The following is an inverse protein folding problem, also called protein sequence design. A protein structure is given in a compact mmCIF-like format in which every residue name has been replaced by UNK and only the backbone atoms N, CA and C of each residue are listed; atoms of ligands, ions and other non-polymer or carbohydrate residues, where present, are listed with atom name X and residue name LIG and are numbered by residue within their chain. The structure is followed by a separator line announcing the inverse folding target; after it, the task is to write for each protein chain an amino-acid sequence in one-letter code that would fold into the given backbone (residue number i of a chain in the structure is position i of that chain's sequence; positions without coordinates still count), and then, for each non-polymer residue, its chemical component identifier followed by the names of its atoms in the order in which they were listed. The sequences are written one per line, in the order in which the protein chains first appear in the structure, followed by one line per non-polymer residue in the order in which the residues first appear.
data_IF_671843348938
#
_entry.id   IF_671843348938
#
_cell.length_a   1.000
_cell.length_b   1.000
_cell.length_c   1.000
_cell.angle_alpha   90.00
_cell.angle_beta   90.00
_cell.angle_gamma   90.00
#
_symmetry.space_group_name_H-M   'P 1'
#
loop_
_entity.id
_entity.type
_entity.pdbx_description
1 polymer ?
#
# COMPACT_ATOMS: atom_id res chain seq x y z
N UNK A 1 -4.73 12.63 -28.74
CA UNK A 1 -3.78 11.76 -28.30
C UNK A 1 -4.45 11.28 -27.10
N UNK A 2 -4.91 11.87 -26.01
CA UNK A 2 -5.25 11.49 -25.20
C UNK A 2 -6.43 10.58 -25.01
N UNK A 3 -7.29 11.20 -25.53
CA UNK A 3 -8.60 10.58 -26.03
C UNK A 3 -8.53 9.21 -26.74
N UNK A 4 -7.75 9.13 -27.74
CA UNK A 4 -7.47 7.83 -28.54
C UNK A 4 -7.02 6.53 -27.85
N UNK A 5 -5.93 7.28 -26.80
CA UNK A 5 -5.73 6.10 -25.45
C UNK A 5 -6.37 5.71 -24.61
N UNK A 6 -7.55 6.35 -24.19
CA UNK A 6 -8.46 6.60 -23.08
C UNK A 6 -9.81 5.22 -23.99
N UNK A 7 -9.83 5.76 -25.44
CA UNK A 7 -10.58 4.78 -25.85
C UNK A 7 -9.78 3.39 -26.46
N UNK A 8 -8.77 3.14 -26.17
CA UNK A 8 -7.84 1.80 -26.27
C UNK A 8 -8.03 1.18 -25.06
N UNK A 9 -8.46 2.04 -24.07
CA UNK A 9 -8.11 1.34 -22.61
C UNK A 9 -9.13 1.04 -22.04
N UNK A 10 -10.35 2.04 -22.58
CA UNK A 10 -11.63 1.42 -22.64
C UNK A 10 -11.92 0.14 -23.16
N UNK A 11 -11.58 0.29 -24.20
CA UNK A 11 -12.03 -1.00 -25.05
C UNK A 11 -11.19 -2.73 -24.45
N UNK A 12 -9.99 -2.55 -24.06
CA UNK A 12 -9.28 -3.46 -23.71
C UNK A 12 -8.56 -3.33 -22.33
N UNK A 13 -9.37 -3.07 -20.94
CA UNK A 13 -8.64 -2.59 -19.77
C UNK A 13 -7.93 -3.70 -19.19
N UNK A 14 -8.13 -5.27 -19.31
CA UNK A 14 -6.73 -5.85 -18.97
C UNK A 14 -5.48 -6.20 -20.09
N UNK A 15 -5.96 -5.60 -21.16
CA UNK A 15 -4.62 -5.69 -21.98
C UNK A 15 -4.04 -4.31 -21.81
N UNK A 16 -4.50 -3.10 -21.38
CA UNK A 16 -4.00 -2.01 -21.20
C UNK A 16 -2.91 -2.29 -19.44
N UNK A 17 -4.03 -2.82 -18.38
CA UNK A 17 -3.19 -2.79 -17.08
C UNK A 17 -2.01 -3.87 -17.46
N UNK A 18 -2.20 -5.38 -18.19
CA UNK A 18 -1.06 -6.05 -18.14
C UNK A 18 0.36 -5.10 -18.69
N UNK A 19 -0.11 -4.40 -19.97
CA UNK A 19 0.88 -3.79 -20.41
C UNK A 19 1.46 -2.83 -19.74
N UNK A 20 1.19 -1.81 -18.78
CA UNK A 20 1.42 -1.15 -17.65
C UNK A 20 1.79 -2.09 -16.64
N UNK A 21 2.04 -3.25 -16.36
CA UNK A 21 2.25 -3.69 -15.20
C UNK A 21 3.78 -4.57 -15.87
N UNK A 22 3.76 -4.60 -16.78
CA UNK A 22 4.98 -5.43 -17.66
C UNK A 22 5.97 -4.38 -17.86
N UNK A 23 5.18 -3.14 -18.35
CA UNK A 23 6.58 -2.01 -18.48
C UNK A 23 6.97 -1.26 -17.12
N UNK A 24 5.87 -1.20 -16.10
CA UNK A 24 6.35 -0.88 -14.73
C UNK A 24 7.62 -1.96 -13.67
N UNK A 25 7.04 -3.42 -14.24
CA UNK A 25 7.79 -4.03 -13.88
C UNK A 25 9.30 -4.10 -13.90
N UNK A 26 9.59 -3.84 -15.79
CA UNK A 26 10.69 -3.64 -16.29
C UNK A 26 11.14 -1.90 -15.71
N UNK A 27 10.71 -1.43 -15.67
CA UNK A 27 11.25 -0.18 -15.63
C UNK A 27 12.10 0.46 -14.29
N UNK A 28 10.81 -0.27 -13.45
CA UNK A 28 11.13 0.22 -11.59
C UNK A 28 12.60 0.02 -11.28
N UNK A 29 13.26 1.19 -10.71
CA UNK A 29 14.27 1.39 -9.94
C UNK A 29 14.03 1.02 -8.62
N UNK A 30 14.99 0.50 -8.04
CA UNK A 30 15.59 0.20 -6.57
C UNK A 30 15.24 1.26 -6.06
N UNK A 31 14.72 1.80 -4.90
CA UNK A 31 15.11 2.98 -4.02
C UNK A 31 16.14 3.48 -2.94
N UNK A 32 17.10 4.03 -4.28
CA UNK A 32 18.41 4.33 -2.96
C UNK A 32 18.61 5.55 -3.38
N UNK A 33 19.05 5.69 -1.94
CA UNK A 33 19.53 6.87 -1.36
C UNK A 33 21.49 7.80 -2.49
N UNK A 34 20.69 8.15 -4.07
CA UNK A 34 21.58 8.91 -4.42
C UNK A 34 21.31 10.25 -5.03
N UNK A 35 22.15 10.86 -4.68
CA UNK A 35 22.12 12.84 -4.64
C UNK A 35 22.59 13.07 -6.03
N UNK A 36 22.81 12.55 -6.92
CA UNK A 36 23.34 12.92 -8.35
C UNK A 36 22.00 12.86 -8.94
N UNK A 37 22.41 13.54 -10.12
CA UNK A 37 21.54 13.35 -11.14
C UNK A 37 20.67 12.22 -12.33
N UNK A 38 21.51 11.40 -11.67
CA UNK A 38 21.10 9.83 -12.22
C UNK A 38 20.06 9.45 -10.70
N UNK A 39 20.45 9.53 -9.95
CA UNK A 39 19.17 9.18 -8.57
C UNK A 39 18.27 10.23 -8.99
N UNK A 40 18.29 11.24 -8.68
CA UNK A 40 17.03 12.53 -9.38
C UNK A 40 15.86 11.62 -10.46
N UNK A 41 17.00 11.65 -11.59
CA UNK A 41 16.02 11.29 -12.80
C UNK A 41 15.60 9.65 -12.21
N UNK A 42 16.21 8.49 -12.17
CA UNK A 42 15.69 7.49 -11.17
C UNK A 42 14.38 7.87 -10.49
N UNK A 43 14.52 8.67 -9.37
CA UNK A 43 13.16 8.75 -8.60
C UNK A 43 12.45 9.89 -9.30
N UNK A 44 12.24 10.57 -10.21
CA UNK A 44 10.91 10.68 -10.96
C UNK A 44 10.60 9.76 -12.20
N UNK A 45 11.28 8.37 -12.28
CA UNK A 45 10.84 7.42 -12.88
C UNK A 45 9.94 6.79 -12.18
N UNK A 46 9.97 6.44 -11.12
CA UNK A 46 9.89 5.42 -10.49
C UNK A 46 8.50 6.41 -9.78
N UNK A 47 8.45 7.62 -9.07
CA UNK A 47 7.26 8.41 -8.66
C UNK A 47 5.94 8.05 -10.15
N UNK A 48 6.25 8.56 -11.00
CA UNK A 48 5.38 8.19 -11.96
C UNK A 48 5.09 6.84 -12.57
N UNK A 49 5.86 5.81 -12.35
CA UNK A 49 5.43 4.16 -12.15
C UNK A 49 4.48 3.97 -11.16
N UNK A 50 4.72 4.41 -9.70
CA UNK A 50 3.90 4.35 -8.59
C UNK A 50 2.36 4.73 -8.59
N UNK A 51 3.07 6.06 -8.94
CA UNK A 51 1.66 6.81 -9.36
C UNK A 51 0.40 6.62 -10.49
N UNK A 52 1.35 5.54 -11.61
CA UNK A 52 0.12 4.98 -12.54
C UNK A 52 -0.19 3.82 -12.01
N UNK A 53 0.90 3.19 -10.75
CA UNK A 53 0.14 1.59 -10.40
C UNK A 53 -1.10 2.27 -9.48
N UNK A 54 -1.00 3.55 -8.65
CA UNK A 54 -1.94 3.76 -8.09
C UNK A 54 -3.45 3.54 -8.23
N UNK A 55 -3.51 4.35 -9.66
CA UNK A 55 -4.53 4.66 -10.16
C UNK A 55 -5.27 3.89 -10.70
N UNK A 56 -4.11 2.58 -11.12
CA UNK A 56 -4.67 1.29 -11.65
C UNK A 56 -5.47 0.47 -9.88
N UNK A 57 -5.14 0.63 -9.38
CA UNK A 57 -5.56 0.15 -7.91
C UNK A 57 -6.48 0.73 -7.70
N UNK A 58 -6.80 1.86 -7.57
CA UNK A 58 -8.36 2.99 -6.98
C UNK A 58 -9.23 2.86 -8.30
N UNK A 59 -8.84 1.86 -9.38
CA UNK A 59 -9.92 1.97 -10.42
C UNK A 59 -10.27 0.34 -10.14
N UNK A 60 -11.82 0.24 -9.07
CA UNK A 60 -12.38 -0.41 -8.74
C UNK A 60 -13.82 -0.87 -9.96
N UNK A 61 -13.69 0.05 -10.55
CA UNK A 61 -15.11 -0.80 -11.86
C UNK A 61 -15.01 -1.66 -12.89
N UNK A 62 -13.39 -1.47 -12.50
CA UNK A 62 -12.67 -2.64 -13.77
C UNK A 62 -11.62 -3.42 -12.97
N UNK A 63 -12.64 -4.75 -12.17
CA UNK A 63 -12.28 -5.68 -11.53
C UNK A 63 -11.20 -6.67 -12.11
N UNK A 64 -10.54 -6.55 -13.82
CA UNK A 64 -10.01 -7.25 -14.51
C UNK A 64 -8.61 -6.67 -14.48
N UNK A 65 -8.25 -5.24 -14.34
CA UNK A 65 -7.54 -4.55 -14.17
C UNK A 65 -6.91 -4.76 -12.74
N UNK A 66 -7.91 -4.56 -11.41
CA UNK A 66 -7.18 -5.01 -10.09
C UNK A 66 -6.60 -6.16 -9.85
N UNK A 67 -7.61 -6.83 -10.66
CA UNK A 67 -6.74 -8.17 -9.95
C UNK A 67 -4.87 -8.65 -11.18
N UNK A 68 -5.25 -8.10 -12.03
CA UNK A 68 -3.77 -7.92 -12.85
C UNK A 68 -3.10 -7.42 -11.87
N UNK A 69 -3.18 -5.55 -11.21
CA UNK A 69 -2.09 -5.07 -10.74
C UNK A 69 -1.51 -5.88 -9.20
N UNK A 70 -3.00 -6.08 -8.46
CA UNK A 70 -3.02 -7.10 -7.25
C UNK A 70 -1.77 -8.10 -7.35
N UNK A 71 -2.17 -9.01 -8.33
CA UNK A 71 -1.34 -10.57 -8.73
C UNK A 71 -0.06 -10.18 -9.05
N UNK A 72 0.64 -8.96 -8.74
CA UNK A 72 2.05 -8.66 -9.48
C UNK A 72 2.59 -8.19 -8.55
N UNK A 73 2.77 -9.21 -7.26
CA UNK A 73 2.97 -8.64 -5.72
C UNK A 73 4.69 -8.44 -5.62
N UNK A 74 5.35 -9.23 -6.56
CA UNK A 74 7.16 -8.49 -6.71
C UNK A 74 7.00 -7.03 -6.72
N UNK A 75 6.46 -6.71 -7.67
CA UNK A 75 6.52 -5.47 -8.48
C UNK A 75 5.35 -4.41 -7.32
N UNK A 76 4.91 -4.65 -6.57
CA UNK A 76 4.09 -4.09 -5.46
C UNK A 76 4.81 -4.06 -4.69
N UNK A 77 5.77 -4.83 -4.20
CA UNK A 77 6.52 -5.37 -3.26
C UNK A 77 7.88 -3.68 -2.88
N UNK A 78 8.11 -4.22 -4.35
CA UNK A 78 9.36 -3.00 -4.70
C UNK A 78 9.02 -1.98 -5.24
N UNK A 79 7.79 -1.51 -5.62
CA UNK A 79 7.39 0.01 -5.63
C UNK A 79 7.22 0.31 -4.37
N UNK A 80 6.76 -0.33 -3.16
CA UNK A 80 7.17 0.25 -1.50
C UNK A 80 8.40 -0.43 -0.85
N UNK A 81 9.57 -0.11 -1.62
CA UNK A 81 10.87 -0.67 -1.02
C UNK A 81 11.12 0.81 -0.61
N UNK A 82 12.35 0.60 0.47
CA UNK A 82 13.10 2.16 0.60
C UNK A 82 12.12 3.08 1.25
N UNK A 83 11.06 2.91 1.84
CA UNK A 83 10.15 4.28 2.63
C UNK A 83 11.19 4.54 3.44
N UNK A 84 11.01 5.85 3.78
CA UNK A 84 12.07 7.01 4.22
C UNK A 84 13.30 7.08 3.85
N UNK A 85 14.02 6.15 2.99
CA UNK A 85 15.24 6.26 2.29
C UNK A 85 15.77 7.24 1.49
N UNK A 86 14.66 8.42 1.20
CA UNK A 86 14.80 9.75 0.56
C UNK A 86 14.07 10.93 1.17
N UNK A 87 13.39 10.73 1.92
CA UNK A 87 12.13 11.44 2.16
C UNK A 87 11.01 11.52 1.79
N UNK A 88 10.39 13.12 1.78
CA UNK A 88 8.91 13.40 1.46
C UNK A 88 8.74 12.36 -0.12
N UNK A 89 9.76 13.14 -1.07
CA UNK A 89 9.39 13.02 -2.43
C UNK A 89 9.23 11.74 -2.70
N UNK A 90 9.92 10.72 -2.00
CA UNK A 90 10.15 9.09 -2.73
C UNK A 90 8.91 8.44 -1.54
N UNK A 91 8.56 9.05 -0.36
CA UNK A 91 7.86 8.43 0.60
C UNK A 91 5.98 8.54 -0.04
N UNK A 92 5.88 9.91 -0.11
CA UNK A 92 4.64 9.66 -0.80
C UNK A 92 4.05 8.92 -1.55
N UNK A 93 4.38 9.04 -2.76
CA UNK A 93 3.93 8.33 -3.92
C UNK A 93 3.97 6.68 -3.34
N UNK A 94 4.72 6.36 -2.17
CA UNK A 94 4.74 4.38 -1.94
C UNK A 94 3.05 4.50 -0.69
N UNK A 95 3.04 5.77 -0.16
CA UNK A 95 1.90 5.49 0.86
C UNK A 95 0.93 5.84 0.27
N UNK A 96 0.13 6.39 -0.90
CA UNK A 96 -0.24 7.05 -2.14
C UNK A 96 -0.70 5.30 -2.35
N UNK A 97 0.53 4.51 -2.69
CA UNK A 97 -0.10 3.20 -3.52
C UNK A 97 -0.49 2.14 -2.21
N UNK A 98 0.04 2.54 -0.35
CA UNK A 98 -0.37 1.39 0.21
C UNK A 98 -1.94 1.86 0.45
N UNK A 99 -2.08 3.34 0.67
CA UNK A 99 -3.55 3.62 0.95
C UNK A 99 -4.62 3.42 -0.24
N UNK A 100 -4.18 3.39 -1.90
CA UNK A 100 -5.13 2.38 -2.66
C UNK A 100 -5.21 0.99 -2.34
N UNK A 101 -3.96 0.23 -1.75
CA UNK A 101 -3.88 -1.17 -1.49
C UNK A 101 -4.89 -1.40 -0.54
N UNK A 102 -5.02 -0.35 0.71
CA UNK A 102 -6.04 -1.00 1.50
C UNK A 102 -7.56 -0.75 1.34
N UNK A 103 -7.49 0.21 0.31
CA UNK A 103 -8.75 0.45 0.06
C UNK A 103 -9.40 -0.29 -1.14
N UNK A 104 -9.06 -0.76 -1.43
CA UNK A 104 -9.06 -1.95 -2.55
C UNK A 104 -9.45 -3.19 -2.19
N UNK A 105 -8.99 -3.82 -0.67
CA UNK A 105 -9.30 -4.63 0.03
C UNK A 105 -10.83 -5.30 0.27
N UNK A 106 -11.93 -4.07 0.44
CA UNK A 106 -13.16 -4.37 1.19
C UNK A 106 -13.79 -4.36 -0.51
N UNK A 107 -13.93 -3.73 -1.43
CA UNK A 107 -14.28 -3.94 -2.92
C UNK A 107 -14.16 -5.75 -3.56
N UNK A 108 -12.57 -5.53 -3.20
CA UNK A 108 -12.60 -7.09 -3.18
C UNK A 108 -13.25 -8.52 -2.94
N UNK A 109 -13.01 -8.16 -1.43
CA UNK A 109 -14.07 -9.12 -0.59
C UNK A 109 -14.99 -9.29 -1.07
N UNK A 110 -16.05 -8.24 -1.64
CA UNK A 110 -17.54 -8.48 -2.26
C UNK A 110 -17.43 -9.32 -3.24
N UNK A 111 -16.32 -9.71 -3.88
CA UNK A 111 -16.54 -10.81 -4.48
C UNK A 111 -16.47 -12.38 -4.45
N UNK A 112 -16.70 -12.39 -3.04
CA UNK A 112 -16.41 -13.92 -2.56
C UNK A 112 -15.60 -14.37 -2.79
N UNK A 113 -15.60 -16.28 -3.06
CA UNK A 113 -14.36 -16.87 -2.62
C UNK A 113 -13.50 -16.29 -4.03
N UNK A 114 -14.48 -15.77 -4.65
CA UNK A 114 -13.31 -15.47 -6.29
C UNK A 114 -11.88 -14.16 -5.89
N UNK A 115 -12.54 -13.62 -5.05
CA UNK A 115 -11.56 -12.55 -4.23
C UNK A 115 -10.69 -12.74 -3.26
N UNK A 116 -10.94 -14.18 -2.89
CA UNK A 116 -9.99 -14.13 -1.71
C UNK A 116 -8.59 -14.66 -1.51
N UNK A 117 -7.82 -15.10 -3.06
CA UNK A 117 -6.39 -15.11 -3.73
C UNK A 117 -5.67 -13.34 -3.63
N UNK A 118 -6.89 -12.68 -3.79
CA UNK A 118 -6.75 -11.10 -4.33
C UNK A 118 -6.27 -10.33 -2.59
N UNK A 119 -7.36 -10.55 -2.01
CA UNK A 119 -7.72 -10.07 -0.47
C UNK A 119 -5.73 -10.75 0.25
N UNK A 120 -5.88 -12.11 -0.11
CA UNK A 120 -4.56 -12.49 0.57
C UNK A 120 -3.06 -11.32 0.15
N UNK A 121 -3.15 -11.45 -1.02
CA UNK A 121 -1.86 -10.86 -1.36
C UNK A 121 -2.08 -9.60 -0.94
N UNK A 122 -3.09 -8.51 -1.33
CA UNK A 122 -3.28 -6.94 -0.82
C UNK A 122 -2.83 -7.25 0.67
N UNK A 123 -3.31 -8.00 1.60
CA UNK A 123 -3.33 -8.20 2.91
C UNK A 123 -1.83 -8.67 3.15
N UNK A 124 -1.37 -9.49 2.38
CA UNK A 124 0.46 -9.31 2.35
C UNK A 124 1.43 -8.56 2.53
N UNK A 125 0.65 -7.46 1.85
CA UNK A 125 1.45 -6.64 1.36
C UNK A 125 1.49 -5.45 2.32
N UNK A 126 0.53 -4.96 2.60
CA UNK A 126 -0.12 -4.14 3.60
C UNK A 126 1.14 -4.85 5.21
N UNK A 127 0.62 -6.05 5.34
CA UNK A 127 1.07 -6.53 6.89
C UNK A 127 2.89 -6.13 6.74
N UNK A 128 3.44 -6.52 5.50
CA UNK A 128 4.54 -6.59 5.34
C UNK A 128 5.26 -5.06 5.46
N UNK A 129 4.55 -4.13 4.79
CA UNK A 129 4.31 -2.17 5.19
C UNK A 129 4.09 -2.20 6.05
N UNK A 130 3.42 -2.27 7.43
CA UNK A 130 2.97 -2.16 8.78
C UNK A 130 3.91 -1.23 9.75
N UNK A 131 5.01 -1.82 9.72
CA UNK A 131 6.21 -1.12 10.56
C UNK A 131 6.60 0.07 10.14
N UNK A 132 7.01 -0.28 8.32
CA UNK A 132 7.55 1.25 7.60
C UNK A 132 6.49 2.16 7.57
N UNK A 133 5.36 2.17 7.65
CA UNK A 133 4.33 2.84 7.15
C UNK A 133 4.19 3.47 8.89
N UNK A 134 3.97 2.77 9.57
CA UNK A 134 3.83 3.67 11.34
C UNK A 134 5.28 3.99 11.28
N UNK A 135 6.51 4.05 11.44
CA UNK A 135 7.42 4.72 11.36
C UNK A 135 7.36 6.14 10.65
N UNK A 136 6.54 6.32 9.44
CA UNK A 136 6.38 7.34 8.70
C UNK A 136 5.06 8.08 9.58
N UNK A 137 4.66 8.03 10.40
CA UNK A 137 3.98 8.92 11.53
C UNK A 137 4.87 9.54 12.46
N UNK A 138 6.14 9.03 12.91
CA UNK A 138 7.26 10.00 13.10
C UNK A 138 8.48 11.02 12.01
N UNK A 139 7.73 10.66 11.16
CA UNK A 139 8.38 11.63 9.82
C UNK A 139 8.33 13.27 9.98
N UNK A 140 9.44 14.33 9.98
CA UNK A 140 9.07 15.54 9.86
C UNK A 140 8.01 16.08 8.73
N UNK A 141 7.71 15.71 7.63
CA UNK A 141 6.42 16.43 6.68
C UNK A 141 5.48 16.03 7.42
N UNK A 142 4.34 16.84 7.68
CA UNK A 142 3.48 16.49 7.80
C UNK A 142 2.03 15.78 7.25
N UNK A 143 2.19 15.93 5.69
CA UNK A 143 1.96 14.99 4.63
C UNK A 143 2.39 13.60 4.44
N UNK A 144 3.08 13.00 4.90
CA UNK A 144 3.76 11.83 5.52
C UNK A 144 2.69 10.94 6.30
N UNK A 145 3.05 12.11 7.22
CA UNK A 145 1.99 11.65 8.80
C UNK A 145 0.75 11.70 8.46
N UNK A 146 0.06 12.46 7.98
CA UNK A 146 -1.30 12.48 7.40
C UNK A 146 -1.71 11.47 6.46
N UNK A 147 -1.17 11.22 5.94
CA UNK A 147 -1.41 10.01 4.60
C UNK A 147 -0.68 8.55 5.23
N UNK A 148 0.61 8.59 6.14
CA UNK A 148 0.30 7.03 6.71
C UNK A 148 -1.26 7.16 7.74
N UNK A 149 -1.37 7.84 8.39
CA UNK A 149 -2.29 7.99 9.60
C UNK A 149 -3.65 7.25 8.65
N UNK A 150 -3.76 7.85 7.09
CA UNK A 150 -5.10 7.57 6.33
C UNK A 150 -4.72 5.62 6.05
N UNK A 151 -3.57 5.05 6.07
CA UNK A 151 -3.21 4.21 5.63
C UNK A 151 -3.64 3.15 6.80
N UNK A 152 -3.49 3.38 7.44
CA UNK A 152 -3.48 2.64 8.83
C UNK A 152 -4.77 2.39 9.53
N UNK A 153 -5.58 3.51 9.06
CA UNK A 153 -7.40 3.79 9.86
C UNK A 153 -7.68 2.94 7.94
N UNK A 154 -7.65 2.89 7.05
CA UNK A 154 -8.05 2.13 5.95
C UNK A 154 -7.66 0.64 6.30
N UNK A 155 -6.74 0.41 6.36
CA UNK A 155 -5.82 -0.99 6.92
C UNK A 155 -6.90 -1.60 8.54
N UNK A 156 -7.49 -0.89 9.42
CA UNK A 156 -8.25 -1.24 10.25
C UNK A 156 -9.32 -1.63 8.98
N UNK A 157 -10.05 -0.18 8.61
CA UNK A 157 -11.24 -0.55 8.12
C UNK A 157 -11.53 -1.96 7.23
N UNK A 158 -10.20 -2.57 6.80
CA UNK A 158 -10.22 -3.92 5.71
C UNK A 158 -10.41 -4.95 6.65
N UNK A 159 -10.75 -4.78 7.72
CA UNK A 159 -10.52 -6.12 8.58
C UNK A 159 -12.29 -7.18 7.94
N UNK A 160 -11.93 -8.08 7.25
CA UNK A 160 -12.76 -8.69 7.00
C UNK A 160 -14.03 -9.00 8.34
N UNK A 161 -15.03 -8.73 8.33
CA UNK A 161 -16.25 -8.84 9.23
C UNK A 161 -16.36 -10.24 8.20
N UNK A 162 -16.34 -11.02 8.22
CA UNK A 162 -16.58 -12.16 7.48
C UNK A 162 -17.00 -13.41 8.72
N UNK A 163 -18.42 -13.00 8.71
CA UNK A 163 -19.16 -14.05 9.61
C UNK A 163 -19.30 -15.20 8.48
N UNK A 164 -18.48 -16.05 8.29
CA UNK A 164 -18.62 -17.74 7.64
C UNK A 164 -18.94 -18.33 8.54
N UNK A 165 -20.56 -18.20 8.11
CA UNK A 165 -21.06 -19.37 8.20
C UNK A 165 -21.36 -20.62 7.31
N UNK A 166 -19.95 -21.32 7.77
CA UNK A 166 -20.05 -22.88 7.71
C UNK A 166 -19.50 -23.03 6.39
N UNK A 167 -18.64 -24.34 7.12
CA UNK A 167 -17.30 -24.85 5.73
C UNK A 167 -16.24 -24.75 5.11
N UNK A 168 -15.18 -24.92 6.48
CA UNK A 168 -13.78 -25.06 6.19
C UNK A 168 -13.18 -26.18 5.65
N UNK A 169 -12.95 -25.67 4.25
CA UNK A 169 -11.32 -26.59 3.63
C UNK A 169 -10.28 -26.74 4.09
N UNK A 170 -9.33 -27.54 4.20
CA UNK A 170 -7.80 -27.57 5.15
C UNK A 170 -6.71 -26.72 4.51
N UNK A 171 -7.31 -25.63 3.50
CA UNK A 171 -5.55 -25.05 2.63
C UNK A 171 -6.95 -23.34 2.92
N UNK A 172 -7.53 -22.95 3.16
CA UNK A 172 -7.46 -21.49 2.99
C UNK A 172 -8.22 -20.94 4.41
N UNK A 173 -6.46 -20.77 4.98
CA UNK A 173 -6.78 -19.89 6.28
C UNK A 173 -6.45 -18.34 6.06
N UNK A 174 -7.77 -17.43 5.97
CA UNK A 174 -7.61 -15.77 6.56
C UNK A 174 -7.24 -16.63 7.60
N UNK A 175 -6.06 -16.56 8.19
CA UNK A 175 -5.75 -15.96 9.09
C UNK A 175 -6.58 -14.83 9.78
N UNK A 176 -7.35 -14.88 10.87
CA UNK A 176 -8.08 -13.45 11.28
C UNK A 176 -6.76 -12.75 11.63
N UNK A 177 -6.53 -11.82 10.96
CA UNK A 177 -5.71 -10.94 10.86
C UNK A 177 -5.73 -9.75 11.89
N UNK A 178 -5.57 -10.02 13.31
CA UNK A 178 -5.59 -9.05 14.28
C UNK A 178 -4.73 -7.36 13.67
N UNK A 179 -5.47 -6.40 12.86
CA UNK A 179 -5.30 -5.59 12.24
C UNK A 179 -4.94 -4.48 14.06
N UNK A 180 -5.57 -4.17 14.22
CA UNK A 180 -5.47 -3.38 16.06
C UNK A 180 -4.28 -3.83 16.73
N UNK A 181 -4.35 -5.13 17.02
CA UNK A 181 -3.36 -5.52 17.73
C UNK A 181 -1.98 -5.26 17.29
N UNK A 182 -2.17 -6.05 15.78
CA UNK A 182 -0.73 -4.85 15.23
C UNK A 182 -0.19 -4.15 14.81
N UNK A 183 -1.26 -2.90 14.32
CA UNK A 183 -0.98 -1.79 14.81
C UNK A 183 -0.40 -1.31 15.92
N UNK A 184 -1.34 -1.63 17.09
CA UNK A 184 -0.59 -1.18 18.80
C UNK A 184 0.69 -1.62 18.92
N UNK A 185 0.75 -2.87 18.65
CA UNK A 185 2.36 -3.51 18.81
C UNK A 185 3.82 -2.41 18.01
N UNK A 186 3.29 -2.47 16.51
CA UNK A 186 3.79 -1.16 16.11
C UNK A 186 4.76 0.36 16.24
N UNK A 187 3.23 0.38 16.84
CA UNK A 187 3.08 1.96 17.67
C UNK A 187 4.14 2.10 18.89
N UNK A 188 3.82 1.00 19.40
CA UNK A 188 4.79 0.66 21.05
C UNK A 188 6.08 0.55 20.70
N UNK A 189 6.04 -0.09 19.37
CA UNK A 189 7.60 -0.36 18.98
C UNK A 189 8.63 0.97 18.60
N UNK A 190 7.76 1.91 17.89
CA UNK A 190 7.95 2.94 17.35
C UNK A 190 8.56 4.24 18.38
N UNK A 191 7.63 4.26 18.92
CA UNK A 191 7.26 4.89 20.40
C UNK A 191 8.82 4.62 21.35
N UNK A 192 9.23 2.98 21.45
CA UNK A 192 10.39 3.28 22.34
C UNK A 192 11.68 3.39 21.44
N UNK A 193 11.14 3.33 20.26
CA UNK A 193 12.76 3.04 19.27
C UNK A 193 12.76 4.72 18.97
N UNK A 194 11.84 5.68 19.22
CA UNK A 194 11.97 7.21 19.38
C UNK A 194 12.53 7.45 20.90
N UNK A 195 11.97 6.96 21.56
CA UNK A 195 12.25 7.85 22.81
C UNK A 195 14.12 6.92 23.71
N UNK A 196 14.48 5.99 22.86
CA UNK A 196 15.93 5.18 23.23
C UNK A 196 16.47 6.17 21.97
N UNK A 197 15.76 6.83 20.91
CA UNK A 197 17.21 7.98 20.50
C UNK A 197 16.53 9.57 20.84
N UNK A 198 16.39 9.51 22.04
CA UNK A 198 15.52 10.71 22.80
C UNK A 198 14.73 12.01 21.79
N UNK A 199 14.00 11.09 20.86
CA UNK A 199 13.08 11.99 20.32
C UNK A 199 11.24 12.10 20.75
N UNK A 200 11.03 12.96 20.58
CA UNK A 200 9.24 13.05 21.61
C UNK A 200 8.74 12.08 20.29
N UNK A 201 7.80 11.44 21.37
CA UNK A 201 6.38 10.79 20.39
C UNK A 201 5.06 11.01 20.20
N UNK A 202 5.09 12.90 20.52
CA UNK A 202 3.89 13.58 20.52
C UNK A 202 3.11 13.17 19.60
N UNK A 203 3.78 13.00 18.10
CA UNK A 203 2.76 12.62 16.72
C UNK A 203 2.48 11.01 16.63
N UNK A 204 3.18 10.38 17.43
CA UNK A 204 2.70 8.83 17.65
C UNK A 204 2.12 8.59 18.90
N UNK A 205 1.50 9.53 19.56
CA UNK A 205 0.27 9.55 20.79
C UNK A 205 -0.66 10.24 19.93
N UNK A 206 -0.57 11.12 19.18
CA UNK A 206 -1.79 11.79 18.45
C UNK A 206 -2.53 10.63 17.63
N UNK A 207 -1.33 10.08 16.95
CA UNK A 207 -1.77 9.13 15.80
C UNK A 207 -2.53 8.17 16.28
N UNK A 208 -2.30 7.38 17.53
CA UNK A 208 -2.23 5.98 18.32
C UNK A 208 -4.17 6.55 18.92
N UNK A 209 -4.06 7.85 19.55
CA UNK A 209 -5.55 8.35 19.23
C UNK A 209 -6.42 8.16 18.55
N UNK A 210 -6.11 8.79 17.32
CA UNK A 210 -7.00 9.14 16.30
C UNK A 210 -7.34 7.34 15.80
N UNK A 211 -6.54 6.54 15.85
CA UNK A 211 -6.54 5.21 15.42
C UNK A 211 -7.42 4.28 16.16
N UNK A 212 -7.74 4.69 17.57
CA UNK A 212 -8.10 3.62 18.49
C UNK A 212 -7.28 2.90 18.64
N UNK A 213 -6.12 3.55 19.29
CA UNK A 213 -4.78 2.47 19.80
C UNK A 213 -4.20 3.15 20.92
N UNK A 214 -4.23 1.91 21.95
CA UNK A 214 -3.64 2.90 23.11
C UNK A 214 -2.09 2.32 23.34
#
# INVERSE_FOLDING_TARGET
VVDALCNVVSASPAKAATAVVLQADRELQPWIAKNDDQGQKMWRINQRIVKLIVELMRNHDIPESLVIVASASDLLLRATDGMLVDGEACTLPQLELLEATARAVQPVLEWGESGLAVVDGLSNLLKCRLPATTRCLSHPSAHVRALSISVLRNILQSNPKLEINGIHGPYFSISVIDWHTDIEKCLTWEAHSQLARGMPIHFLDTAAKELGCN
#
